data_IF_992451671185
#
_entry.id   IF_992451671185
#
_cell.length_a   1.000
_cell.length_b   1.000
_cell.length_c   1.000
_cell.angle_alpha   90.00
_cell.angle_beta   90.00
_cell.angle_gamma   90.00
#
_symmetry.space_group_name_H-M   'P 1'
#
loop_
_entity.id
_entity.type
_entity.pdbx_description
1 polymer ?
#
# COMPACT_ATOMS: atom_id res chain seq x y z
N UNK A 1 4.93 8.35 -11.83
CA UNK A 1 3.42 7.31 -11.19
C UNK A 1 2.84 8.86 -11.01
N UNK A 2 1.21 8.61 -11.57
CA UNK A 2 0.20 9.57 -11.68
C UNK A 2 -0.75 9.93 -10.12
N UNK A 3 -1.03 10.99 -9.54
CA UNK A 3 -1.57 10.63 -8.18
C UNK A 3 -2.93 9.83 -8.74
N UNK A 4 -3.56 9.34 -7.51
CA UNK A 4 -4.51 9.12 -7.38
C UNK A 4 -4.18 6.92 -8.06
N UNK A 5 -2.98 6.92 -8.61
CA UNK A 5 -2.83 6.02 -9.06
C UNK A 5 -2.82 4.55 -8.04
N UNK A 6 -3.61 3.57 -8.67
CA UNK A 6 -3.23 2.35 -7.92
C UNK A 6 -2.25 1.44 -7.82
N UNK A 7 -1.34 0.86 -7.31
CA UNK A 7 -0.42 -0.16 -7.20
C UNK A 7 -0.88 -1.39 -6.26
N UNK A 8 -0.48 -2.29 -7.14
CA UNK A 8 -0.87 -3.71 -6.78
C UNK A 8 0.56 -4.29 -5.84
N UNK A 9 1.30 -4.45 -4.68
CA UNK A 9 2.01 -4.92 -4.17
C UNK A 9 1.77 -6.06 -3.72
N UNK A 10 3.06 -7.45 -4.10
CA UNK A 10 3.07 -8.62 -3.53
C UNK A 10 4.34 -8.86 -2.81
N UNK A 11 3.97 -9.88 -1.64
CA UNK A 11 4.92 -9.95 -0.12
C UNK A 11 5.00 -10.96 0.57
N UNK A 12 5.84 -12.06 0.81
CA UNK A 12 5.82 -13.06 1.25
C UNK A 12 6.08 -12.92 2.68
N UNK A 13 6.93 -11.60 2.84
CA UNK A 13 7.10 -11.54 4.53
C UNK A 13 6.11 -11.14 5.26
N UNK A 14 5.84 -11.55 6.40
CA UNK A 14 4.65 -11.35 7.00
C UNK A 14 5.08 -9.92 7.83
N UNK A 15 6.38 -9.02 8.34
CA UNK A 15 6.42 -8.16 8.38
C UNK A 15 5.90 -6.96 7.93
N UNK A 16 5.48 -7.28 6.32
CA UNK A 16 5.12 -5.89 5.64
C UNK A 16 3.73 -5.75 5.40
N UNK A 17 2.47 -6.94 6.57
CA UNK A 17 1.39 -6.59 6.90
C UNK A 17 1.05 -5.74 7.96
N UNK A 18 1.83 -5.22 8.70
CA UNK A 18 2.39 -4.04 9.56
C UNK A 18 2.78 -2.81 8.96
N UNK A 19 4.42 -2.98 7.99
CA UNK A 19 4.71 -1.95 7.61
C UNK A 19 4.16 -1.13 6.87
N UNK A 20 3.84 -1.73 5.63
CA UNK A 20 2.61 -1.21 4.64
C UNK A 20 1.54 0.00 5.17
N UNK A 21 1.29 -0.63 6.01
CA UNK A 21 -0.15 0.76 6.62
C UNK A 21 0.41 1.51 7.50
N UNK A 22 1.50 1.56 8.08
CA UNK A 22 2.70 2.41 8.87
C UNK A 22 2.78 3.62 7.53
N UNK A 23 3.61 2.99 6.31
CA UNK A 23 4.07 3.51 4.99
C UNK A 23 3.19 4.53 4.57
N UNK A 24 2.18 3.76 4.50
CA UNK A 24 1.12 4.79 3.53
C UNK A 24 0.48 5.32 4.85
N UNK A 25 0.56 5.57 6.05
CA UNK A 25 -0.08 6.55 6.86
C UNK A 25 1.04 7.88 6.51
N UNK A 26 2.35 7.19 6.73
CA UNK A 26 3.57 8.44 6.64
C UNK A 26 3.58 9.38 5.17
N UNK A 27 3.53 8.61 4.20
CA UNK A 27 3.78 9.10 2.87
C UNK A 27 2.50 9.93 2.26
N UNK A 28 1.12 9.64 2.57
CA UNK A 28 -0.28 9.71 2.44
C UNK A 28 -0.78 9.00 1.47
N UNK A 29 -0.34 7.85 1.11
CA UNK A 29 -0.71 6.89 0.42
C UNK A 29 -2.04 6.24 0.99
N UNK A 30 -2.64 5.36 0.06
CA UNK A 30 -3.91 4.68 1.16
C UNK A 30 -3.98 3.46 0.60
N UNK A 31 -4.53 2.52 1.86
CA UNK A 31 -4.31 0.92 1.66
C UNK A 31 -5.15 0.70 1.44
N UNK A 32 -5.78 0.25 0.00
CA UNK A 32 -7.76 -0.10 -0.42
C UNK A 32 -7.51 -1.59 0.64
N UNK A 33 -6.36 -2.35 -0.18
CA UNK A 33 -6.92 -4.36 0.20
C UNK A 33 -5.27 -4.40 0.86
N UNK A 34 -5.76 -5.37 2.07
CA UNK A 34 -4.71 -6.22 2.41
C UNK A 34 -5.70 -8.05 2.11
N UNK A 35 -4.77 -8.67 1.25
CA UNK A 35 -5.35 -10.29 1.04
C UNK A 35 -3.69 -10.72 1.37
N UNK A 36 -3.96 -11.83 2.38
CA UNK A 36 -2.52 -12.90 2.02
C UNK A 36 -1.27 -11.92 1.49
N UNK A 37 -0.66 -12.42 0.44
CA UNK A 37 0.76 -11.77 0.05
C UNK A 37 0.28 -10.50 -0.79
N UNK A 38 -0.96 -10.34 -0.82
CA UNK A 38 -1.58 -9.11 -1.92
C UNK A 38 -1.84 -7.41 -1.31
N UNK A 39 -1.47 -6.46 -1.56
CA UNK A 39 -1.73 -5.42 -1.04
C UNK A 39 -2.06 -4.23 -2.17
N UNK A 40 -3.09 -4.09 -2.08
CA UNK A 40 -3.67 -2.75 -3.01
C UNK A 40 -3.35 -1.60 -2.10
N UNK A 41 -2.57 -0.28 -3.13
CA UNK A 41 -2.45 0.82 -2.42
C UNK A 41 -2.44 1.78 -3.35
N UNK A 42 -3.82 2.76 -3.24
CA UNK A 42 -3.42 4.35 -3.84
C UNK A 42 -2.64 4.72 -3.48
N UNK A 43 -1.78 5.59 -4.83
CA UNK A 43 -1.03 6.52 -4.56
C UNK A 43 -1.93 8.70 -3.83
N UNK A 44 -1.73 8.64 -2.59
CA UNK A 44 -2.19 10.38 -2.67
C UNK A 44 -2.00 10.85 -4.07
N UNK A 45 -3.24 11.91 -4.07
CA UNK A 45 -3.40 12.61 -4.98
C UNK A 45 -2.81 13.82 -4.74
N UNK A 46 -2.05 14.41 -5.49
CA UNK A 46 -1.33 15.71 -5.07
C UNK A 46 -2.03 16.59 -5.15
#
# INVERSE_FOLDING_TARGET
>A
MQPGQTLEVRATDPSVAVDLPAWCRMTGNTLLRQQDDRYLIQRKEE
#
